data_IF_802871188342
#
_entry.id   IF_802871188342
#
_cell.length_a   1.000
_cell.length_b   1.000
_cell.length_c   1.000
_cell.angle_alpha   90.00
_cell.angle_beta   90.00
_cell.angle_gamma   90.00
#
_symmetry.space_group_name_H-M   'P 1'
#
loop_
_entity.id
_entity.type
_entity.pdbx_description
1 polymer ?
#
# COMPACT_ATOMS: atom_id res chain seq x y z
N UNK A 1 -16.58 -49.49 147.51
CA UNK A 1 -17.34 -48.53 148.68
C UNK A 1 -18.87 -48.88 148.93
N UNK A 2 -18.98 -49.06 149.77
CA UNK A 2 -20.53 -49.32 150.44
C UNK A 2 -21.53 -48.64 150.16
N UNK A 3 -22.61 -48.97 149.40
CA UNK A 3 -23.83 -48.31 149.44
C UNK A 3 -24.80 -48.99 150.72
N UNK A 4 -24.75 -47.55 151.71
CA UNK A 4 -26.04 -47.70 152.70
C UNK A 4 -27.30 -47.57 152.22
N UNK A 5 -28.24 -49.03 152.40
CA UNK A 5 -29.79 -48.64 151.79
C UNK A 5 -30.18 -48.06 152.86
N UNK A 6 -31.01 -47.61 153.16
CA UNK A 6 -31.96 -47.38 153.97
C UNK A 6 -33.38 -48.08 153.81
N UNK A 7 -34.06 -48.96 154.43
CA UNK A 7 -34.66 -49.85 154.13
C UNK A 7 -36.30 -49.37 154.83
N UNK A 8 -36.09 -48.41 155.49
CA UNK A 8 -37.78 -47.73 156.13
C UNK A 8 -38.29 -47.09 154.99
N UNK A 9 -37.70 -46.23 153.77
CA UNK A 9 -38.33 -44.92 152.85
C UNK A 9 -38.65 -45.77 151.69
N UNK A 10 -38.11 -46.81 151.23
CA UNK A 10 -38.47 -47.35 150.07
C UNK A 10 -38.76 -48.93 149.75
N UNK A 11 -40.67 -48.98 149.86
CA UNK A 11 -40.82 -50.63 150.06
C UNK A 11 -40.35 -51.50 149.08
N UNK A 12 -40.44 -50.80 147.73
CA UNK A 12 -39.84 -51.48 146.44
C UNK A 12 -38.69 -51.82 145.82
N UNK A 13 -37.65 -51.82 146.78
CA UNK A 13 -36.95 -52.41 146.54
C UNK A 13 -36.21 -54.03 146.70
N UNK A 14 -36.59 -54.76 145.88
CA UNK A 14 -36.32 -56.52 145.66
C UNK A 14 -34.97 -56.39 145.67
N UNK A 15 -34.16 -56.76 146.52
CA UNK A 15 -33.02 -57.79 146.91
C UNK A 15 -33.37 -58.91 145.68
N UNK A 16 -32.60 -59.17 144.81
CA UNK A 16 -32.18 -60.92 143.89
C UNK A 16 -31.28 -61.13 144.79
N UNK A 17 -31.89 -62.63 145.21
CA UNK A 17 -30.73 -63.35 146.41
C UNK A 17 -30.44 -64.73 145.26
N UNK A 18 -29.71 -64.71 144.09
CA UNK A 18 -29.66 -65.61 143.43
C UNK A 18 -27.58 -65.25 142.93
N UNK A 19 -27.19 -66.28 142.84
CA UNK A 19 -25.79 -66.46 142.81
C UNK A 19 -25.33 -65.70 141.13
N UNK A 20 -25.42 -64.65 141.10
CA UNK A 20 -24.18 -64.69 139.69
C UNK A 20 -23.34 -65.22 138.58
N UNK A 21 -23.98 -66.24 138.33
CA UNK A 21 -23.40 -67.30 137.71
C UNK A 21 -22.66 -66.83 136.41
N UNK A 22 -22.01 -65.51 136.72
CA UNK A 22 -20.63 -65.38 135.62
C UNK A 22 -20.27 -63.54 136.22
N UNK A 23 -18.87 -63.37 136.37
CA UNK A 23 -18.44 -62.48 136.43
C UNK A 23 -18.65 -61.33 134.93
N UNK A 24 -19.75 -60.54 135.26
CA UNK A 24 -19.77 -59.41 134.50
C UNK A 24 -18.82 -58.47 133.96
N UNK A 25 -17.88 -58.30 134.73
CA UNK A 25 -16.72 -58.08 133.96
C UNK A 25 -15.43 -58.69 133.66
N UNK A 26 -15.81 -59.21 132.30
CA UNK A 26 -14.29 -59.76 132.07
C UNK A 26 -13.39 -57.93 131.52
N UNK A 27 -12.55 -58.02 132.66
CA UNK A 27 -11.58 -57.27 132.62
C UNK A 27 -11.25 -57.68 131.05
N UNK A 28 -11.53 -55.99 130.31
CA UNK A 28 -11.50 -55.47 128.85
C UNK A 28 -9.65 -54.76 128.96
N UNK A 29 -8.93 -56.33 129.37
CA UNK A 29 -7.08 -55.74 129.13
C UNK A 29 -7.39 -55.50 127.77
N UNK A 30 -7.77 -54.63 127.40
CA UNK A 30 -6.94 -53.52 126.08
C UNK A 30 -5.63 -53.80 126.54
N UNK A 31 -4.76 -54.85 125.78
CA UNK A 31 -3.07 -54.89 125.82
C UNK A 31 -2.83 -53.96 124.78
N UNK A 32 -2.98 -52.36 125.21
CA UNK A 32 -2.56 -51.61 124.24
C UNK A 32 -1.71 -51.56 123.53
N UNK A 33 -0.40 -52.26 123.93
CA UNK A 33 0.56 -52.47 123.30
C UNK A 33 -0.12 -53.46 121.72
N UNK A 34 -0.52 -54.12 121.88
CA UNK A 34 -1.38 -54.85 121.00
C UNK A 34 -2.08 -54.40 119.92
N UNK A 35 -2.82 -53.26 120.34
CA UNK A 35 -4.08 -52.06 119.74
C UNK A 35 -2.78 -51.17 118.90
N UNK A 36 -1.98 -51.08 119.41
CA UNK A 36 -0.95 -50.14 119.21
C UNK A 36 -0.35 -50.46 117.99
N UNK A 37 0.22 -51.67 117.86
CA UNK A 37 0.90 -52.36 117.04
C UNK A 37 0.13 -52.81 115.92
N UNK A 38 -1.15 -53.06 115.86
CA UNK A 38 -2.03 -53.48 114.83
C UNK A 38 -2.68 -51.98 114.17
N UNK A 39 -2.54 -51.09 114.68
CA UNK A 39 -2.84 -49.50 114.40
C UNK A 39 -1.96 -48.96 113.76
N UNK A 40 -0.34 -49.22 114.04
CA UNK A 40 0.85 -49.10 113.31
C UNK A 40 0.47 -49.79 112.30
N UNK A 41 0.70 -51.41 112.07
CA UNK A 41 0.16 -51.89 111.10
C UNK A 41 -0.72 -51.91 110.08
N UNK A 42 -1.80 -50.92 110.42
CA UNK A 42 -2.89 -50.57 109.61
C UNK A 42 -2.38 -49.11 109.03
N UNK A 43 -1.64 -48.66 109.47
CA UNK A 43 -1.37 -47.15 108.99
C UNK A 43 -0.40 -48.40 108.09
N UNK A 44 0.94 -48.44 108.51
CA UNK A 44 1.82 -48.88 107.71
C UNK A 44 0.81 -49.78 106.15
N UNK A 45 0.09 -50.20 106.10
CA UNK A 45 -0.43 -50.40 104.62
C UNK A 45 -0.89 -49.81 104.46
N UNK A 46 -1.83 -48.97 105.13
CA UNK A 46 -2.44 -47.78 104.00
C UNK A 46 -1.55 -46.69 103.39
N UNK A 47 -0.40 -46.48 104.60
CA UNK A 47 0.47 -45.57 103.87
C UNK A 47 1.11 -46.42 102.40
N UNK A 48 1.56 -47.78 102.65
CA UNK A 48 2.08 -48.42 101.32
C UNK A 48 1.35 -48.40 99.85
N UNK A 49 -0.01 -48.86 100.81
CA UNK A 49 -1.03 -49.01 99.53
C UNK A 49 -1.45 -47.67 98.15
N UNK A 50 -1.28 -46.28 99.72
CA UNK A 50 -0.43 -45.07 98.90
C UNK A 50 0.02 -44.45 98.41
N UNK A 51 1.35 -45.18 98.41
CA UNK A 51 2.71 -45.28 97.77
C UNK A 51 2.34 -46.04 96.58
N UNK A 52 1.98 -46.94 96.84
CA UNK A 52 1.35 -48.07 95.49
C UNK A 52 0.34 -46.88 94.10
N UNK A 53 -0.29 -46.26 95.06
CA UNK A 53 -1.37 -45.43 93.90
C UNK A 53 -0.43 -44.31 93.62
N UNK A 54 0.23 -43.77 94.31
CA UNK A 54 0.85 -42.68 93.84
C UNK A 54 1.54 -43.09 92.66
N UNK A 55 2.26 -44.05 92.88
CA UNK A 55 3.27 -44.67 91.88
C UNK A 55 3.19 -44.82 90.85
N UNK A 56 1.54 -45.68 90.59
CA UNK A 56 0.59 -45.95 89.83
C UNK A 56 0.33 -44.72 88.58
N UNK A 57 -0.12 -43.45 89.32
CA UNK A 57 -0.55 -42.32 89.10
C UNK A 57 0.13 -41.55 88.02
N UNK A 58 1.59 -41.75 88.86
CA UNK A 58 2.89 -41.25 88.03
C UNK A 58 3.16 -41.40 87.03
N UNK A 59 3.15 -43.35 86.91
CA UNK A 59 3.25 -43.99 85.96
C UNK A 59 2.45 -43.22 84.93
N UNK A 60 1.04 -43.55 85.35
CA UNK A 60 -0.31 -43.45 84.15
C UNK A 60 0.17 -41.56 83.46
N UNK A 61 0.55 -40.38 84.14
CA UNK A 61 0.50 -39.23 84.04
C UNK A 61 1.74 -38.78 83.15
N UNK A 62 2.93 -39.61 83.45
CA UNK A 62 4.23 -39.78 82.49
C UNK A 62 3.86 -40.23 81.14
N UNK A 63 3.21 -41.36 81.13
CA UNK A 63 2.91 -41.83 79.91
C UNK A 63 1.82 -41.21 78.98
N UNK A 64 0.99 -40.28 79.65
CA UNK A 64 -0.13 -39.25 79.43
C UNK A 64 0.63 -37.91 78.80
N UNK A 65 1.69 -38.00 79.60
CA UNK A 65 2.59 -36.99 79.14
C UNK A 65 3.18 -36.77 77.93
N UNK A 66 3.75 -38.42 78.02
CA UNK A 66 4.80 -38.37 76.56
C UNK A 66 3.91 -38.45 75.35
N UNK A 67 2.89 -38.91 75.67
CA UNK A 67 1.62 -39.43 74.26
C UNK A 67 1.51 -37.98 73.97
N UNK A 68 1.31 -37.02 74.64
CA UNK A 68 1.10 -35.64 74.57
C UNK A 68 2.48 -34.84 73.74
N UNK A 69 3.36 -35.17 74.16
CA UNK A 69 4.70 -34.31 73.86
C UNK A 69 4.98 -34.58 72.10
N UNK A 70 4.77 -36.63 71.89
CA UNK A 70 4.69 -37.01 71.02
C UNK A 70 3.83 -36.03 69.64
N UNK A 71 2.69 -36.23 70.10
CA UNK A 71 1.35 -35.09 69.23
C UNK A 71 2.19 -34.04 69.21
N UNK A 72 2.50 -33.68 70.03
CA UNK A 72 2.73 -31.86 69.68
C UNK A 72 4.27 -32.02 68.73
N UNK A 73 5.32 -33.06 68.75
CA UNK A 73 6.53 -32.98 68.16
C UNK A 73 5.98 -33.26 66.62
N UNK A 74 5.23 -34.34 66.29
CA UNK A 74 4.26 -34.81 65.04
C UNK A 74 3.70 -33.44 64.64
N UNK A 75 2.59 -32.50 65.09
CA UNK A 75 2.34 -31.71 64.81
C UNK A 75 3.16 -30.07 64.56
N UNK A 76 4.22 -30.17 65.39
CA UNK A 76 5.25 -28.89 65.22
C UNK A 76 6.06 -29.38 63.41
N UNK A 77 6.50 -30.89 63.65
CA UNK A 77 7.28 -31.34 62.06
C UNK A 77 6.45 -31.30 61.18
N UNK A 78 4.69 -31.36 61.18
CA UNK A 78 3.98 -31.30 59.72
C UNK A 78 4.02 -30.18 59.40
N UNK A 79 3.52 -28.90 60.55
CA UNK A 79 3.69 -27.96 60.55
C UNK A 79 5.05 -27.31 59.97
N UNK A 80 5.87 -27.41 60.12
CA UNK A 80 7.37 -27.10 59.52
C UNK A 80 7.51 -27.75 58.46
N UNK A 81 6.87 -28.89 57.56
CA UNK A 81 7.01 -29.23 56.37
C UNK A 81 5.86 -28.78 55.51
N UNK A 82 5.02 -28.11 56.09
CA UNK A 82 4.13 -27.27 55.32
C UNK A 82 4.47 -26.20 54.99
N UNK A 83 4.90 -25.25 55.91
CA UNK A 83 5.56 -24.16 55.57
C UNK A 83 6.84 -23.94 54.76
N UNK A 84 7.50 -25.34 54.37
CA UNK A 84 8.61 -25.63 53.90
C UNK A 84 7.51 -25.77 52.19
N UNK A 85 6.81 -26.29 52.70
CA UNK A 85 6.08 -26.56 51.15
C UNK A 85 5.36 -25.43 50.69
N UNK A 86 4.74 -24.44 51.67
CA UNK A 86 4.29 -23.09 50.92
C UNK A 86 5.22 -22.56 50.77
N UNK A 87 6.57 -21.84 51.05
CA UNK A 87 7.39 -21.07 50.49
C UNK A 87 8.10 -21.65 49.06
N UNK A 88 8.19 -22.77 48.85
CA UNK A 88 8.43 -23.74 47.85
C UNK A 88 7.56 -23.03 46.73
N UNK A 89 6.07 -23.37 46.71
CA UNK A 89 4.89 -23.10 46.12
C UNK A 89 4.67 -21.64 45.77
N UNK A 90 5.35 -20.62 47.08
CA UNK A 90 5.15 -18.94 46.40
C UNK A 90 6.44 -18.79 45.36
N UNK A 91 7.46 -19.53 46.06
CA UNK A 91 8.13 -18.93 45.29
C UNK A 91 8.12 -19.78 43.89
N UNK A 92 7.90 -20.35 43.22
CA UNK A 92 7.44 -20.89 41.79
C UNK A 92 5.99 -20.28 41.46
N UNK A 93 5.02 -19.76 42.17
CA UNK A 93 3.97 -18.83 41.62
C UNK A 93 5.22 -17.28 41.19
N UNK A 94 5.98 -17.03 42.22
CA UNK A 94 6.64 -15.72 41.87
C UNK A 94 7.37 -15.83 40.75
N UNK A 95 7.98 -16.95 40.80
CA UNK A 95 9.34 -17.16 38.95
C UNK A 95 7.72 -17.15 37.67
N UNK A 96 6.93 -17.48 37.73
CA UNK A 96 5.94 -18.26 36.79
C UNK A 96 5.67 -16.56 36.37
N UNK A 97 4.69 -15.95 37.44
CA UNK A 97 4.46 -14.75 37.29
C UNK A 97 5.59 -13.90 36.81
N UNK A 98 6.56 -13.81 37.18
CA UNK A 98 7.60 -12.91 36.37
C UNK A 98 7.56 -13.24 35.36
N UNK A 99 7.83 -14.33 35.09
CA UNK A 99 8.19 -15.18 33.27
C UNK A 99 6.98 -14.57 32.61
N UNK A 100 5.62 -14.61 33.32
CA UNK A 100 4.58 -14.15 32.77
C UNK A 100 4.56 -12.38 32.24
N UNK A 101 4.53 -11.85 33.17
CA UNK A 101 5.07 -10.71 33.37
C UNK A 101 5.78 -10.20 31.98
N UNK A 102 6.81 -10.79 31.87
CA UNK A 102 8.38 -10.59 31.05
C UNK A 102 7.67 -10.92 29.62
N UNK A 103 7.06 -11.86 29.24
CA UNK A 103 6.37 -12.46 27.88
C UNK A 103 5.12 -11.14 27.74
N UNK A 104 4.44 -10.50 28.51
CA UNK A 104 3.34 -9.62 28.29
C UNK A 104 4.15 -8.40 27.93
N UNK A 105 5.19 -7.77 28.81
CA UNK A 105 5.84 -6.91 28.37
C UNK A 105 6.28 -6.87 26.62
N UNK A 106 6.96 -7.86 26.47
CA UNK A 106 7.19 -8.63 24.82
C UNK A 106 5.88 -8.86 23.83
N UNK A 107 4.82 -8.78 24.33
CA UNK A 107 3.41 -9.21 23.38
C UNK A 107 3.30 -7.31 23.71
N UNK A 108 3.24 -6.42 24.45
CA UNK A 108 2.84 -5.17 23.92
C UNK A 108 4.06 -4.12 23.48
N UNK A 109 5.47 -4.77 23.15
CA UNK A 109 6.27 -4.26 22.17
C UNK A 109 5.93 -5.18 20.91
N UNK A 110 5.77 -5.76 20.85
CA UNK A 110 5.45 -6.43 19.33
C UNK A 110 3.60 -5.62 18.90
N UNK A 111 2.90 -5.83 19.72
CA UNK A 111 1.76 -5.02 19.43
C UNK A 111 1.89 -3.72 18.88
N UNK A 112 3.01 -2.69 19.88
CA UNK A 112 3.18 -1.34 19.43
C UNK A 112 4.11 -1.53 18.05
N UNK A 113 4.81 -2.09 17.37
CA UNK A 113 5.43 -1.83 16.83
C UNK A 113 4.14 -2.61 15.09
N UNK A 114 3.53 -3.76 15.34
CA UNK A 114 2.58 -3.75 14.24
C UNK A 114 1.43 -2.71 14.32
N UNK A 115 0.97 -1.97 15.43
CA UNK A 115 0.05 -0.74 14.85
C UNK A 115 1.15 0.33 14.27
N UNK A 116 1.98 0.17 14.66
CA UNK A 116 3.00 1.33 13.33
C UNK A 116 2.71 0.90 12.43
N UNK A 117 3.09 -0.40 11.99
CA UNK A 117 3.15 -0.51 10.62
C UNK A 117 2.16 -0.47 10.24
N UNK A 118 0.66 -0.99 10.91
CA UNK A 118 -0.29 -0.89 9.72
C UNK A 118 -1.13 0.62 9.91
N UNK A 119 -0.30 1.32 10.70
CA UNK A 119 -0.58 3.23 10.60
C UNK A 119 0.37 3.51 8.74
N UNK A 120 1.93 3.33 8.82
CA UNK A 120 2.47 3.06 8.01
C UNK A 120 1.60 2.25 6.58
N UNK A 121 1.45 1.59 6.21
CA UNK A 121 0.78 0.86 5.31
C UNK A 121 -0.48 1.50 4.84
N UNK A 122 -1.63 2.09 5.77
CA UNK A 122 -2.95 2.79 6.02
C UNK A 122 -2.25 4.36 5.19
N UNK A 123 -1.35 4.97 5.68
CA UNK A 123 -0.66 6.29 4.81
C UNK A 123 -0.41 5.74 3.40
N UNK A 124 0.41 4.43 2.94
CA UNK A 124 0.79 4.20 2.04
C UNK A 124 -0.30 4.14 0.75
N UNK A 125 -1.77 3.47 1.51
CA UNK A 125 -2.43 3.04 0.72
C UNK A 125 -3.43 4.42 0.23
N UNK A 126 -3.48 5.24 1.38
CA UNK A 126 -4.01 6.53 1.05
C UNK A 126 -3.33 7.58 -0.31
N UNK A 127 -1.79 7.40 -0.06
CA UNK A 127 -1.37 7.76 -0.56
C UNK A 127 -1.39 7.06 -2.04
N UNK A 128 -1.55 5.54 -2.36
CA UNK A 128 -2.15 5.35 -3.53
C UNK A 128 -2.81 5.25 -4.12
N UNK A 129 -3.95 5.55 -3.50
CA UNK A 129 -5.13 5.95 -3.48
C UNK A 129 -5.67 7.46 -4.34
N UNK A 130 -4.82 8.43 -3.39
CA UNK A 130 -4.68 9.39 -4.13
C UNK A 130 -3.61 10.10 -5.38
N UNK A 131 -3.19 9.06 -5.84
CA UNK A 131 -2.31 8.83 -6.58
C UNK A 131 -3.15 8.39 -8.08
N UNK A 132 -3.79 7.31 -8.37
CA UNK A 132 -4.62 6.34 -8.60
C UNK A 132 -5.92 7.18 -9.19
N UNK A 133 -6.33 8.37 -8.36
CA UNK A 133 -7.32 9.56 -8.86
C UNK A 133 -7.17 10.38 -9.80
N UNK A 134 -6.02 10.85 -9.34
CA UNK A 134 -4.90 11.52 -10.30
C UNK A 134 -4.39 10.63 -11.47
N UNK A 135 -4.02 9.83 -12.04
CA UNK A 135 -4.27 8.77 -12.83
C UNK A 135 -5.51 9.07 -14.06
N UNK A 136 -6.69 8.60 -13.44
CA UNK A 136 -7.89 8.54 -13.72
C UNK A 136 -8.09 10.10 -14.41
N UNK A 137 -7.96 10.74 -13.45
CA UNK A 137 -8.17 12.34 -14.49
C UNK A 137 -7.53 12.65 -15.37
N UNK A 138 -5.85 12.36 -15.34
CA UNK A 138 -4.88 12.48 -16.44
C UNK A 138 -5.52 11.62 -17.54
N UNK A 139 -6.11 10.44 -17.26
CA UNK A 139 -6.27 9.70 -18.70
C UNK A 139 -7.61 10.11 -19.14
N UNK A 140 -8.79 10.64 -18.68
CA UNK A 140 -10.07 11.28 -19.09
C UNK A 140 -9.30 12.67 -19.73
N UNK A 141 -8.61 13.64 -19.34
CA UNK A 141 -7.85 14.42 -20.22
C UNK A 141 -7.20 14.07 -21.68
N UNK A 142 -6.64 13.03 -21.35
CA UNK A 142 -5.81 12.62 -22.36
C UNK A 142 -7.17 11.73 -23.73
N UNK A 143 -8.11 11.03 -23.28
CA UNK A 143 -9.18 10.56 -24.00
C UNK A 143 -9.70 12.20 -24.59
N UNK A 144 -10.13 12.85 -23.94
CA UNK A 144 -10.40 14.44 -24.80
C UNK A 144 -9.37 14.84 -25.31
N UNK A 145 -8.35 14.59 -25.37
CA UNK A 145 -7.49 15.41 -26.17
C UNK A 145 -7.47 14.37 -27.42
N UNK A 146 -7.24 12.89 -27.67
CA UNK A 146 -6.92 12.27 -28.52
C UNK A 146 -8.37 12.18 -29.41
N UNK A 147 -9.60 12.55 -28.67
CA UNK A 147 -10.54 12.91 -28.93
C UNK A 147 -10.71 14.19 -30.20
N UNK A 148 -10.00 15.31 -29.61
CA UNK A 148 -10.01 16.30 -30.03
C UNK A 148 -9.26 15.91 -31.68
N UNK A 149 -7.78 15.67 -31.14
CA UNK A 149 -6.81 15.66 -32.35
C UNK A 149 -7.86 14.58 -33.38
N UNK A 150 -8.70 13.44 -33.51
CA UNK A 150 -9.05 12.84 -34.49
C UNK A 150 -10.36 13.44 -34.86
N UNK A 151 -10.72 14.71 -34.83
CA UNK A 151 -11.75 15.75 -34.92
C UNK A 151 -10.84 16.62 -35.76
N UNK A 152 -9.49 17.10 -35.67
CA UNK A 152 -8.72 17.85 -36.12
C UNK A 152 -8.68 17.38 -37.99
N UNK A 153 -8.16 15.77 -37.68
CA UNK A 153 -7.53 14.58 -38.46
C UNK A 153 -8.92 14.67 -39.40
N UNK A 154 -10.48 14.36 -38.87
CA UNK A 154 -11.00 14.35 -39.91
C UNK A 154 -11.04 15.33 -41.00
N UNK A 155 -11.43 16.89 -40.15
CA UNK A 155 -11.43 18.10 -40.73
C UNK A 155 -10.27 18.69 -41.87
N UNK A 156 -8.91 17.70 -41.50
CA UNK A 156 -7.93 17.73 -42.37
C UNK A 156 -8.47 16.81 -43.85
N UNK A 157 -8.81 16.14 -43.60
CA UNK A 157 -8.88 14.77 -44.50
C UNK A 157 -10.06 15.55 -45.41
N UNK A 158 -11.11 16.11 -44.90
CA UNK A 158 -12.03 16.97 -45.91
C UNK A 158 -11.61 18.66 -46.14
N UNK A 159 -10.45 19.31 -45.87
CA UNK A 159 -9.83 19.79 -46.31
C UNK A 159 -8.97 19.21 -47.75
N UNK A 160 -8.38 18.65 -47.27
CA UNK A 160 -7.40 17.56 -48.37
C UNK A 160 -8.04 17.33 -49.48
N UNK A 161 -9.81 16.48 -49.43
CA UNK A 161 -10.46 16.36 -50.77
C UNK A 161 -11.21 17.47 -50.96
N UNK A 162 -11.31 18.50 -50.83
CA UNK A 162 -11.56 19.78 -51.38
C UNK A 162 -10.30 20.34 -52.10
N UNK A 163 -9.40 20.28 -51.60
CA UNK A 163 -8.22 20.62 -52.51
C UNK A 163 -7.80 19.85 -53.39
N UNK A 164 -8.02 18.42 -53.30
CA UNK A 164 -7.69 17.55 -54.76
C UNK A 164 -9.25 17.79 -55.39
N UNK A 165 -10.12 17.63 -55.19
CA UNK A 165 -11.39 18.75 -56.46
C UNK A 165 -11.09 19.98 -56.88
N UNK A 166 -10.51 20.55 -56.04
CA UNK A 166 -10.04 22.44 -57.07
C UNK A 166 -8.80 22.01 -57.71
N UNK A 167 -8.07 21.04 -58.02
CA UNK A 167 -7.04 21.17 -58.23
C UNK A 167 -7.46 20.50 -59.61
N UNK A 168 -8.17 19.44 -60.11
CA UNK A 168 -8.54 19.02 -61.19
C UNK A 168 -9.49 19.58 -61.35
N UNK A 169 -10.32 20.44 -61.08
CA UNK A 169 -10.88 21.40 -61.73
C UNK A 169 -10.20 22.21 -62.38
N UNK A 170 -8.98 22.97 -61.50
CA UNK A 170 -7.96 23.47 -62.34
C UNK A 170 -6.63 23.03 -63.19
N UNK A 171 -6.86 21.50 -63.77
CA UNK A 171 -6.46 21.03 -64.45
C UNK A 171 -7.02 20.99 -65.69
N UNK A 172 -8.36 20.90 -65.14
CA UNK A 172 -9.50 21.07 -66.74
C UNK A 172 -9.38 22.27 -67.35
N UNK A 173 -9.34 23.16 -66.49
CA UNK A 173 -8.99 24.56 -67.05
C UNK A 173 -8.13 24.74 -68.10
N UNK A 174 -6.77 24.23 -67.15
CA UNK A 174 -5.64 24.52 -67.98
C UNK A 174 -5.72 23.89 -68.90
N UNK A 175 -6.00 22.34 -69.36
CA UNK A 175 -5.95 21.59 -70.23
C UNK A 175 -7.64 22.55 -71.42
N UNK A 176 -8.35 22.79 -71.26
CA UNK A 176 -9.23 23.86 -72.14
C UNK A 176 -8.19 24.50 -72.87
N UNK A 177 -7.59 25.56 -71.48
CA UNK A 177 -6.47 26.40 -72.26
C UNK A 177 -5.64 26.26 -73.16
N UNK A 178 -4.89 24.73 -73.07
CA UNK A 178 -3.64 24.27 -73.73
C UNK A 178 -4.64 24.20 -75.36
N UNK A 179 -5.65 23.60 -75.30
CA UNK A 179 -6.25 23.12 -76.95
C UNK A 179 -6.62 24.33 -77.63
N UNK A 180 -7.03 25.91 -76.67
CA UNK A 180 -7.56 26.68 -77.18
C UNK A 180 -5.98 27.66 -77.67
N UNK A 181 -4.96 27.79 -77.17
CA UNK A 181 -3.66 28.03 -77.45
C UNK A 181 -3.07 27.45 -78.56
N UNK A 182 -3.36 26.13 -78.87
CA UNK A 182 -3.16 25.29 -79.97
C UNK A 182 -3.63 25.36 -81.36
N UNK A 183 -5.03 25.99 -80.92
CA UNK A 183 -6.09 25.81 -82.02
C UNK A 183 -5.40 27.61 -82.43
N UNK A 184 -5.34 28.88 -81.37
CA UNK A 184 -4.45 29.82 -82.31
C UNK A 184 -3.42 29.89 -82.56
N UNK A 185 -2.34 29.19 -82.68
CA UNK A 185 -0.75 28.37 -83.04
C UNK A 185 -1.46 28.38 -84.35
N UNK A 186 -1.78 27.53 -84.29
CA UNK A 186 -2.41 26.37 -86.06
C UNK A 186 -3.02 27.72 -86.70
N UNK A 187 -4.30 28.76 -86.45
CA UNK A 187 -4.42 29.92 -86.87
C UNK A 187 -3.34 30.69 -87.77
N UNK A 188 -2.73 31.31 -86.51
CA UNK A 188 -1.40 31.73 -86.72
C UNK A 188 -0.48 31.57 -87.88
N UNK A 189 0.02 29.98 -87.57
CA UNK A 189 0.69 29.61 -88.89
C UNK A 189 0.28 30.08 -90.26
N UNK A 190 -1.15 29.10 -90.04
CA UNK A 190 -2.28 29.42 -91.61
C UNK A 190 -1.70 30.93 -92.04
N UNK A 191 -1.96 32.15 -90.64
CA UNK A 191 -1.72 33.70 -91.59
C UNK A 191 -0.65 33.77 -91.68
N UNK A 192 0.64 33.21 -90.73
CA UNK A 192 1.70 33.76 -91.98
C UNK A 192 1.97 32.98 -92.87
N UNK A 193 1.42 31.66 -92.98
CA UNK A 193 1.60 31.17 -94.73
C UNK A 193 0.75 31.81 -95.45
N UNK A 194 -0.50 32.62 -95.33
CA UNK A 194 -1.15 33.77 -96.21
C UNK A 194 -0.27 34.67 -96.28
N UNK A 195 0.28 35.64 -95.44
CA UNK A 195 1.18 36.27 -95.45
C UNK A 195 2.42 36.47 -96.06
N UNK A 196 2.57 35.36 -96.10
CA UNK A 196 4.20 34.81 -97.15
C UNK A 196 3.67 34.62 -98.60
N UNK A 197 2.33 34.28 -98.68
CA UNK A 197 1.98 34.29 -100.50
C UNK A 197 1.46 35.22 -100.78
N UNK A 198 1.00 36.41 -100.09
CA UNK A 198 0.74 37.51 -100.43
C UNK A 198 2.33 38.49 -100.71
N UNK A 199 3.03 38.41 -99.77
CA UNK A 199 4.64 38.81 -99.98
C UNK A 199 4.95 38.09 -101.49
N UNK A 200 5.00 36.96 -101.25
CA UNK A 200 5.09 36.05 -102.78
C UNK A 200 4.37 36.80 -104.41
N UNK A 201 2.87 36.79 -103.85
CA UNK A 201 2.52 37.37 -105.08
C UNK A 201 2.91 39.29 -105.31
N UNK A 202 3.12 40.46 -104.74
CA UNK A 202 3.47 41.29 -104.60
C UNK A 202 4.76 41.25 -104.91
N UNK A 203 5.91 40.26 -104.18
CA UNK A 203 7.22 40.20 -105.18
C UNK A 203 6.98 39.98 -106.86
N UNK A 204 6.18 39.10 -107.26
CA UNK A 204 6.17 38.57 -108.69
C UNK A 204 5.21 39.64 -109.25
N UNK A 205 4.23 40.34 -108.69
CA UNK A 205 3.64 41.57 -109.75
C UNK A 205 4.36 42.73 -109.79
N UNK A 206 5.12 43.03 -108.13
CA UNK A 206 6.06 43.81 -108.69
C UNK A 206 7.03 43.53 -109.93
N UNK A 207 7.69 42.49 -109.72
CA UNK A 207 8.94 42.04 -110.97
C UNK A 207 8.28 42.43 -112.10
N UNK A 208 6.91 42.06 -112.54
CA UNK A 208 6.81 42.01 -113.75
C UNK A 208 6.46 43.35 -114.23
N UNK A 209 5.69 44.12 -113.23
CA UNK A 209 5.43 45.79 -113.47
C UNK A 209 6.51 46.26 -113.84
N UNK A 210 7.66 46.12 -112.83
CA UNK A 210 8.98 46.49 -113.28
C UNK A 210 9.55 46.26 -114.58
N UNK A 211 9.24 45.21 -115.02
CA UNK A 211 9.88 44.52 -116.31
C UNK A 211 9.03 45.30 -117.17
N UNK A 212 8.15 45.63 -116.77
CA UNK A 212 6.52 45.75 -117.81
C UNK A 212 7.23 47.56 -118.18
N UNK A 213 7.55 48.27 -117.32
CA UNK A 213 7.62 49.95 -117.33
C UNK A 213 9.53 50.09 -117.72
N UNK A 214 9.96 48.96 -117.60
CA UNK A 214 11.42 48.41 -118.33
C UNK A 214 11.57 48.36 -119.45
N UNK A 215 10.62 47.05 -120.11
CA UNK A 215 10.14 47.74 -121.68
C UNK A 215 9.50 48.30 -122.40
N UNK A 216 8.50 49.00 -121.36
CA UNK A 216 7.68 50.23 -121.89
C UNK A 216 8.68 52.04 -122.50
N UNK A 217 9.45 51.61 -121.42
CA UNK A 217 10.72 52.56 -121.67
C UNK A 217 11.78 52.52 -122.52
N UNK A 218 12.17 51.32 -122.61
CA UNK A 218 12.47 50.79 -123.96
C UNK A 218 12.03 51.40 -124.76
N UNK A 219 10.62 50.74 -125.20
CA UNK A 219 10.04 51.09 -126.45
C UNK A 219 9.71 52.43 -126.58
N UNK A 220 9.23 53.27 -125.73
CA UNK A 220 8.98 55.02 -125.77
C UNK A 220 10.59 55.31 -125.69
N UNK A 221 11.47 55.22 -125.03
CA UNK A 221 12.55 55.86 -125.19
C UNK A 221 13.68 55.61 -127.04
N UNK A 222 12.86 54.54 -127.47
CA UNK A 222 13.55 53.78 -128.71
C UNK A 222 12.51 54.97 -129.87
N UNK A 223 11.16 55.25 -129.61
CA UNK A 223 10.14 55.64 -130.40
C UNK A 223 10.52 57.67 -130.39
N UNK A 224 10.73 57.59 -129.32
CA UNK A 224 11.11 59.30 -128.90
C UNK A 224 12.30 59.41 -129.70
N UNK A 225 13.46 59.03 -129.13
CA UNK A 225 14.61 58.97 -130.17
C UNK A 225 14.47 59.37 -131.68
N UNK A 226 13.82 57.92 -132.20
CA UNK A 226 13.24 58.13 -133.43
C UNK A 226 12.77 59.30 -134.02
N UNK A 227 12.33 59.74 -133.03
CA UNK A 227 11.45 61.67 -133.33
C UNK A 227 12.55 62.25 -133.23
N UNK A 228 13.39 62.87 -132.79
CA UNK A 228 13.81 63.53 -132.12
C UNK A 228 15.32 63.71 -132.30
N UNK A 229 15.94 62.31 -133.22
CA UNK A 229 17.41 62.16 -133.72
C UNK A 229 17.72 61.60 -135.35
N UNK A 230 15.74 60.90 -135.82
CA UNK A 230 15.89 60.62 -137.23
C UNK A 230 17.35 59.44 -137.48
N UNK A 231 17.42 58.71 -136.85
CA UNK A 231 18.28 57.45 -137.22
C UNK A 231 18.02 56.37 -135.90
N UNK A 232 18.35 55.05 -136.51
CA UNK A 232 18.24 53.65 -136.14
C UNK A 232 19.51 53.55 -135.26
N UNK A 233 20.02 54.48 -134.11
CA UNK A 233 20.60 53.61 -133.29
C UNK A 233 20.04 54.17 -131.90
N UNK A 234 19.83 53.15 -130.40
CA UNK A 234 19.76 52.89 -129.59
C UNK A 234 20.70 54.32 -128.58
N UNK A 235 19.76 55.04 -127.84
CA UNK A 235 20.14 55.82 -126.95
C UNK A 235 21.69 55.38 -125.92
N UNK A 236 21.84 54.16 -125.65
CA UNK A 236 22.72 53.49 -125.04
C UNK A 236 24.39 53.96 -125.24
N UNK A 237 24.40 54.53 -126.39
CA UNK A 237 26.01 54.27 -126.82
C UNK A 237 26.29 55.97 -126.32
N UNK A 238 25.25 57.03 -126.19
CA UNK A 238 25.71 58.33 -125.95
C UNK A 238 26.13 58.42 -124.87
N UNK A 239 25.20 57.94 -123.55
CA UNK A 239 25.34 57.86 -122.33
C UNK A 239 26.70 57.25 -121.81
N UNK A 240 27.53 56.10 -122.64
CA UNK A 240 28.48 55.76 -122.33
C UNK A 240 29.91 56.23 -122.68
N UNK A 241 29.92 57.19 -123.33
CA UNK A 241 30.97 58.41 -124.15
C UNK A 241 30.86 59.80 -123.06
N UNK A 242 29.97 59.72 -122.00
CA UNK A 242 30.04 60.98 -121.84
C UNK A 242 30.29 60.64 -120.22
N UNK A 243 29.97 59.65 -119.71
CA UNK A 243 30.27 59.29 -118.26
C UNK A 243 32.04 58.62 -118.23
N UNK A 244 33.01 58.42 -119.61
CA UNK A 244 34.03 57.91 -119.47
C UNK A 244 35.23 58.75 -119.13
N UNK A 245 34.68 60.64 -119.65
CA UNK A 245 35.86 61.80 -119.36
C UNK A 245 35.84 62.43 -117.65
N UNK A 246 34.72 61.56 -116.62
CA UNK A 246 34.45 62.60 -115.66
C UNK A 246 34.71 61.71 -114.52
N UNK A 247 35.06 60.11 -113.88
CA UNK A 247 35.31 59.30 -113.32
C UNK A 247 36.94 58.69 -112.97
N UNK A 248 37.94 59.28 -113.57
CA UNK A 248 39.54 59.36 -113.90
C UNK A 248 39.94 60.31 -112.66
N UNK A 249 39.30 60.84 -111.71
CA UNK A 249 40.24 61.78 -110.71
C UNK A 249 39.32 61.66 -109.31
N UNK A 250 40.05 61.08 -108.54
CA UNK A 250 39.54 60.57 -106.80
C UNK A 250 39.11 59.80 -106.35
N UNK A 251 40.35 58.44 -106.65
CA UNK A 251 40.22 57.91 -105.19
C UNK A 251 41.16 58.61 -104.00
N UNK A 252 40.49 58.76 -102.82
CA UNK A 252 41.21 58.63 -101.57
C UNK A 252 40.07 58.18 -100.48
#
# INVERSE_FOLDING_TARGET
MGLYINKKAHPSLFKNSSQLAAPNQVESRQDFLTELMKEQQKANHALNQALTDLQKRYQQQTEDQNSQWKQVDYQLNDLKNSTLRQHKFENEIVTNLHSLHEKNIQLEAMVEKETHARESLTSQISQISKTCDSIAIRLEKNEEAQQQIANQMKKQLEMQEQAAEKLTKQEEIHGGMLERLDQQDALLDKLARQVNQIRSILFERTNYLAGKIEEGYKLTSSYVYKLMTGSEQPLTFFLMNQKKDDNQERVE
#
